data_IF_848517189600
#
_entry.id   IF_848517189600
#
_cell.length_a   1.000
_cell.length_b   1.000
_cell.length_c   1.000
_cell.angle_alpha   90.00
_cell.angle_beta   90.00
_cell.angle_gamma   90.00
#
_symmetry.space_group_name_H-M   'P 1'
#
loop_
_entity.id
_entity.type
_entity.pdbx_description
1 polymer ?
#
# COMPACT_ATOMS: atom_id res chain seq x y z
N UNK A 1 -4.31 -11.00 2.01
CA UNK A 1 -4.35 -10.20 0.83
C UNK A 1 -4.03 -8.53 1.61
N UNK A 2 -5.20 -7.59 1.74
CA UNK A 2 -4.90 -6.00 2.54
C UNK A 2 -4.09 -5.91 3.57
N UNK A 3 -4.72 -6.37 4.49
CA UNK A 3 -3.91 -6.68 5.90
C UNK A 3 -2.56 -7.32 5.86
N UNK A 4 -1.84 -7.51 4.87
CA UNK A 4 -0.62 -8.40 5.11
C UNK A 4 0.39 -7.26 4.17
N UNK A 5 -0.27 -6.34 3.46
CA UNK A 5 0.40 -5.06 3.45
C UNK A 5 1.56 -4.36 4.25
N UNK A 6 2.58 -3.94 4.53
CA UNK A 6 3.21 -3.17 4.75
C UNK A 6 3.04 -1.95 5.05
N UNK A 7 2.57 -0.80 5.71
CA UNK A 7 2.04 0.27 5.69
C UNK A 7 3.24 1.56 5.81
N UNK A 8 4.01 1.06 6.30
CA UNK A 8 5.70 1.75 6.59
C UNK A 8 6.57 1.13 6.29
N UNK A 9 7.48 1.93 5.83
CA UNK A 9 8.93 2.01 5.70
C UNK A 9 9.45 0.93 6.95
N UNK A 10 8.70 1.58 8.48
CA UNK A 10 9.03 0.69 9.65
C UNK A 10 8.54 -0.10 10.30
N UNK A 11 7.94 -0.62 9.72
CA UNK A 11 7.02 -1.85 9.78
C UNK A 11 7.22 -2.83 9.66
N UNK A 12 7.67 -3.63 10.76
CA UNK A 12 8.81 -4.98 10.85
C UNK A 12 7.42 -6.29 10.08
N UNK A 13 8.63 -6.52 9.44
CA UNK A 13 7.89 -8.17 8.20
C UNK A 13 7.51 -8.72 9.47
N UNK A 14 7.67 -9.30 10.69
CA UNK A 14 7.30 -10.08 11.32
C UNK A 14 6.08 -10.14 12.33
N UNK A 15 6.52 -8.48 12.64
CA UNK A 15 4.93 -8.70 13.30
C UNK A 15 4.00 -7.04 12.53
N UNK A 16 3.57 -7.75 11.33
CA UNK A 16 2.66 -7.25 10.78
C UNK A 16 1.29 -6.45 11.70
N UNK A 17 1.24 -5.08 12.21
CA UNK A 17 0.69 -3.66 13.29
C UNK A 17 -0.60 -4.31 12.15
N UNK A 18 -1.09 -5.26 12.52
CA UNK A 18 -2.57 -5.74 12.11
C UNK A 18 -3.80 -4.98 12.27
N UNK A 19 -3.86 -4.27 13.50
CA UNK A 19 -4.60 -2.88 13.82
C UNK A 19 -4.55 -1.52 12.57
N UNK A 20 -4.42 -2.07 11.08
CA UNK A 20 -4.36 -1.10 10.47
C UNK A 20 -6.01 -0.56 9.25
N UNK A 21 -6.46 0.34 9.69
CA UNK A 21 -7.25 1.19 8.74
C UNK A 21 -6.86 1.64 7.96
N UNK A 22 -7.02 0.97 6.57
CA UNK A 22 -6.45 1.25 4.85
C UNK A 22 -7.69 2.00 4.57
N UNK A 23 -7.76 3.43 4.75
CA UNK A 23 -8.36 4.19 3.90
C UNK A 23 -9.28 3.20 3.23
N UNK A 24 -10.53 2.75 2.78
CA UNK A 24 -10.94 1.49 1.95
C UNK A 24 -10.86 1.76 0.93
N UNK A 25 -10.51 1.44 -0.36
CA UNK A 25 -10.84 2.40 -1.94
C UNK A 25 -12.38 1.80 -2.04
N UNK A 26 -13.13 2.93 -1.51
CA UNK A 26 -13.92 2.76 -0.84
C UNK A 26 -15.62 2.10 -1.38
N UNK A 27 -15.18 2.19 -2.59
CA UNK A 27 -16.59 2.02 -3.54
C UNK A 27 -16.45 0.52 -4.53
N UNK A 28 -15.81 0.07 -4.14
CA UNK A 28 -15.79 -1.74 -4.51
C UNK A 28 -16.46 -2.45 -3.56
N UNK A 29 -17.64 -2.73 -3.43
CA UNK A 29 -18.73 -3.15 -2.90
C UNK A 29 -19.19 -4.61 -3.94
N UNK A 30 -20.20 -5.70 -3.18
CA UNK A 30 -20.24 -6.63 -3.49
C UNK A 30 -21.70 -6.44 -3.32
N UNK A 31 -22.53 -7.69 -4.29
CA UNK A 31 -24.00 -7.11 -4.45
C UNK A 31 -24.39 -6.58 -4.38
N UNK A 32 -25.34 -6.17 -3.52
CA UNK A 32 -26.16 -4.66 -3.61
C UNK A 32 -25.53 -2.88 -3.15
N UNK A 33 -24.67 -3.40 -2.48
CA UNK A 33 -23.22 -2.41 -2.38
C UNK A 33 -22.38 -2.37 -3.15
N UNK A 34 -21.68 -2.80 -4.67
CA UNK A 34 -21.93 -2.50 -5.62
C UNK A 34 -21.79 -1.60 -6.41
N UNK A 35 -20.67 -0.26 -6.35
CA UNK A 35 -21.80 0.88 -6.91
C UNK A 35 -20.84 1.16 -8.19
N UNK A 36 -19.86 0.05 -8.82
CA UNK A 36 -19.04 0.08 -10.00
C UNK A 36 -19.28 -1.32 -10.44
N UNK A 37 -18.83 -1.10 -11.85
CA UNK A 37 -19.35 -2.69 -12.65
C UNK A 37 -17.86 -3.12 -12.92
N UNK A 38 -16.64 -3.14 -12.40
CA UNK A 38 -15.48 -2.90 -12.58
C UNK A 38 -15.28 -4.23 -11.53
N UNK A 39 -14.35 -5.02 -12.51
CA UNK A 39 -13.94 -6.25 -11.49
C UNK A 39 -12.69 -6.13 -10.95
N UNK A 40 -12.29 -5.91 -9.59
CA UNK A 40 -11.28 -5.99 -8.88
C UNK A 40 -10.74 -7.38 -9.23
N UNK A 41 -9.41 -6.97 -10.24
CA UNK A 41 -8.33 -8.07 -10.62
C UNK A 41 -7.24 -8.40 -9.39
N UNK A 42 -6.16 -7.08 -9.39
CA UNK A 42 -5.23 -7.11 -8.35
C UNK A 42 -5.19 -6.04 -7.46
N UNK A 43 -4.29 -6.12 -6.56
CA UNK A 43 -4.28 -5.12 -5.28
C UNK A 43 -3.28 -5.26 -4.48
N UNK A 44 -2.18 -4.47 -4.02
CA UNK A 44 -1.05 -4.38 -3.25
C UNK A 44 -0.47 -3.59 -2.66
N UNK A 45 0.96 -3.39 -2.11
CA UNK A 45 1.88 -2.52 -1.77
C UNK A 45 2.92 -2.41 -2.76
N UNK A 46 3.64 -1.26 -3.05
CA UNK A 46 4.92 -1.28 -3.75
C UNK A 46 6.05 -0.17 -2.74
N UNK A 47 6.97 -1.38 -2.42
CA UNK A 47 8.35 -1.02 -1.86
C UNK A 47 9.44 -0.02 -2.25
N UNK A 48 9.24 1.16 -2.49
CA UNK A 48 10.01 2.08 -3.10
C UNK A 48 11.52 1.80 -2.41
N UNK A 49 11.43 1.93 -1.32
CA UNK A 49 12.56 2.27 -0.59
C UNK A 49 14.14 1.77 -0.89
N UNK A 50 14.36 0.86 -1.97
CA UNK A 50 15.37 0.30 -2.83
C UNK A 50 15.86 1.19 -3.87
N UNK A 51 14.68 1.74 -4.25
CA UNK A 51 14.74 2.54 -5.15
C UNK A 51 15.69 4.18 -5.08
N UNK A 52 15.31 4.12 -4.26
CA UNK A 52 15.45 5.83 -3.31
C UNK A 52 16.95 6.23 -3.05
N UNK A 53 17.49 7.87 -3.14
CA UNK A 53 18.89 7.90 -3.11
C UNK A 53 20.41 7.06 -2.79
N UNK A 54 20.12 5.84 -4.03
CA UNK A 54 21.22 5.37 -3.99
C UNK A 54 22.52 5.34 -4.45
N UNK A 55 22.88 6.61 -4.68
CA UNK A 55 23.85 6.99 -4.64
C UNK A 55 24.56 7.69 -3.69
N UNK A 56 23.49 7.73 -2.33
CA UNK A 56 24.09 8.65 -1.15
C UNK A 56 23.92 8.03 0.12
N UNK A 57 23.60 6.53 -0.05
CA UNK A 57 23.61 5.63 1.08
C UNK A 57 22.68 6.08 1.68
N UNK A 58 21.84 6.34 2.16
CA UNK A 58 20.87 7.05 2.75
C UNK A 58 20.39 6.11 3.72
N UNK A 59 19.86 6.20 5.07
CA UNK A 59 19.37 5.75 6.12
C UNK A 59 17.67 6.07 5.82
N UNK A 60 17.19 5.22 6.10
CA UNK A 60 15.68 5.09 6.11
C UNK A 60 15.28 6.50 7.47
N UNK A 61 15.58 6.62 8.44
CA UNK A 61 15.40 7.95 9.38
C UNK A 61 15.76 9.32 8.46
N UNK A 62 16.62 9.16 7.89
CA UNK A 62 16.71 10.46 6.96
C UNK A 62 15.89 10.51 5.71
N UNK A 63 15.34 9.54 5.42
CA UNK A 63 14.86 9.76 4.14
C UNK A 63 12.98 9.83 4.37
N UNK A 64 12.56 9.99 5.27
CA UNK A 64 11.47 9.96 6.41
C UNK A 64 11.05 11.78 5.86
N UNK A 65 12.36 12.32 6.15
CA UNK A 65 12.46 13.79 6.32
C UNK A 65 11.84 14.32 5.40
N UNK A 66 12.08 13.46 3.81
CA UNK A 66 12.04 13.97 2.70
C UNK A 66 10.54 13.48 1.82
N UNK A 67 10.49 11.90 2.06
CA UNK A 67 9.20 11.74 1.61
C UNK A 67 8.75 10.83 2.87
N UNK A 68 7.00 10.63 2.48
CA UNK A 68 6.26 9.93 3.18
C UNK A 68 7.31 8.58 3.38
N UNK A 69 6.93 8.15 4.38
CA UNK A 69 7.22 6.48 5.33
C UNK A 69 6.11 5.96 4.95
N UNK A 70 5.30 5.96 4.09
CA UNK A 70 3.67 5.25 4.13
C UNK A 70 4.26 4.81 2.62
N UNK A 71 4.26 3.65 2.22
CA UNK A 71 3.89 2.62 1.36
C UNK A 71 3.11 2.85 0.88
N UNK A 72 2.75 3.15 -0.85
CA UNK A 72 1.41 3.49 -1.66
C UNK A 72 1.09 2.05 -1.60
N UNK A 73 -0.52 2.25 -1.69
CA UNK A 73 -1.10 1.02 -2.50
C UNK A 73 -1.91 1.38 -3.77
N UNK A 74 -1.98 -0.11 -4.57
CA UNK A 74 -2.29 0.61 -5.70
C UNK A 74 -3.45 -0.98 -5.74
N UNK A 75 -4.46 -0.12 -6.89
CA UNK A 75 -5.21 -1.76 -6.88
C UNK A 75 -5.15 -1.72 -8.64
N UNK A 76 -6.09 -2.43 -9.31
CA UNK A 76 -6.24 -2.91 -10.81
C UNK A 76 -7.53 -3.61 -10.77
N UNK A 77 -8.55 -3.16 -12.36
CA UNK A 77 -9.55 -3.22 -12.58
C UNK A 77 -9.81 -3.28 -13.92
N UNK A 78 -10.43 -4.46 -14.04
CA UNK A 78 -11.17 -4.78 -15.68
C UNK A 78 -12.62 -4.62 -15.82
N UNK A 79 -12.77 -3.99 -16.93
CA UNK A 79 -14.27 -3.91 -17.55
C UNK A 79 -14.17 -5.83 -18.35
N UNK A 80 -15.34 -6.24 -17.75
CA UNK A 80 -15.76 -7.18 -18.45
C UNK A 80 -16.40 -6.84 -20.10
#
# INVERSE_FOLDING_TARGET
ALHEVRRSIFADPGEPTLGKFYDQIAWFGSGRSQLLGLDLLNAGGFDFVPLLYRDVGMSRAQMQYRLSDHYPLWVEFGCN
#
